data_IF_763366243823
#
_entry.id   IF_763366243823
#
_cell.length_a   1.000
_cell.length_b   1.000
_cell.length_c   1.000
_cell.angle_alpha   90.00
_cell.angle_beta   90.00
_cell.angle_gamma   90.00
#
_symmetry.space_group_name_H-M   'P 1'
#
loop_
_entity.id
_entity.type
_entity.pdbx_description
1 polymer ?
#
# COMPACT_ATOMS: atom_id res chain seq x y z
N UNK A 1 -0.21 -4.81 -18.12
CA UNK A 1 -1.58 -4.98 -18.23
C UNK A 1 -1.96 -3.47 -19.29
N UNK A 2 -2.47 -3.37 -19.38
CA UNK A 2 -3.72 -1.82 -20.48
C UNK A 2 -4.69 -2.12 -19.84
N UNK A 3 -4.96 -0.70 -19.08
CA UNK A 3 -6.22 -0.50 -18.44
C UNK A 3 -6.96 1.09 -19.31
N UNK A 4 -7.98 1.25 -19.55
CA UNK A 4 -8.79 2.48 -19.94
C UNK A 4 -9.56 3.40 -18.42
N UNK A 5 -9.12 4.01 -18.29
CA UNK A 5 -9.31 5.00 -16.84
C UNK A 5 -9.73 6.13 -17.49
N UNK A 6 -11.12 6.77 -16.75
CA UNK A 6 -11.93 8.05 -16.79
C UNK A 6 -11.45 8.61 -15.81
N UNK A 7 -10.56 9.93 -16.20
CA UNK A 7 -10.46 10.91 -15.15
C UNK A 7 -10.20 12.25 -15.74
N UNK A 8 -10.54 13.26 -14.61
CA UNK A 8 -10.95 14.47 -15.01
C UNK A 8 -9.87 15.44 -16.10
N UNK A 9 -10.38 16.29 -17.45
CA UNK A 9 -9.34 16.43 -18.13
C UNK A 9 -8.32 17.47 -17.35
N UNK A 10 -8.65 18.74 -16.13
CA UNK A 10 -7.61 19.49 -15.75
C UNK A 10 -6.64 18.41 -15.44
N UNK A 11 -6.61 17.27 -14.51
CA UNK A 11 -5.98 16.36 -13.66
C UNK A 11 -5.20 15.71 -15.20
N UNK A 12 -5.78 15.13 -16.39
CA UNK A 12 -5.16 14.41 -17.29
C UNK A 12 -3.99 15.72 -17.88
N UNK A 13 -4.48 16.77 -18.29
CA UNK A 13 -3.76 18.01 -18.61
C UNK A 13 -2.30 18.55 -17.76
N UNK A 14 -2.53 18.45 -16.56
CA UNK A 14 -1.71 18.94 -15.76
C UNK A 14 -0.53 17.43 -15.84
N UNK A 15 -0.57 16.45 -16.10
CA UNK A 15 0.14 15.18 -16.12
C UNK A 15 0.25 15.30 -17.61
N UNK A 16 0.21 15.31 -18.41
CA UNK A 16 0.64 15.74 -19.81
C UNK A 16 1.78 16.73 -19.65
N UNK A 17 1.47 17.56 -19.23
CA UNK A 17 2.45 18.61 -18.95
C UNK A 17 3.43 18.82 -18.42
N UNK A 18 3.52 17.65 -17.27
CA UNK A 18 4.36 16.93 -16.33
C UNK A 18 5.37 16.04 -17.23
N UNK A 19 4.55 15.19 -17.58
CA UNK A 19 5.23 14.43 -18.74
C UNK A 19 6.03 14.43 -19.78
N UNK A 20 5.48 15.25 -20.16
CA UNK A 20 6.22 16.32 -21.44
C UNK A 20 7.79 17.08 -21.17
N UNK A 21 7.59 17.69 -19.37
CA UNK A 21 8.82 18.47 -19.18
C UNK A 21 10.06 17.42 -18.35
N UNK A 22 9.59 16.28 -17.76
CA UNK A 22 10.36 15.19 -17.84
C UNK A 22 10.50 14.37 -18.85
N UNK A 23 10.55 14.46 -19.72
CA UNK A 23 10.75 13.65 -20.64
C UNK A 23 10.08 12.14 -20.57
N UNK A 24 9.09 12.00 -20.21
CA UNK A 24 8.17 10.44 -19.55
C UNK A 24 7.14 10.19 -20.06
N UNK A 25 6.95 8.91 -21.05
CA UNK A 25 6.10 9.04 -21.88
C UNK A 25 4.49 8.72 -20.70
N UNK A 26 3.60 9.20 -21.25
CA UNK A 26 2.55 9.38 -20.49
C UNK A 26 2.26 7.66 -19.57
N UNK A 27 2.33 6.55 -20.19
CA UNK A 27 1.80 5.65 -19.46
C UNK A 27 3.05 5.02 -18.60
N UNK A 28 4.46 5.94 -18.73
CA UNK A 28 5.42 5.82 -17.48
C UNK A 28 5.44 6.73 -16.49
N UNK A 29 4.73 7.47 -16.36
CA UNK A 29 3.99 8.45 -15.59
C UNK A 29 3.15 8.23 -14.73
N UNK A 30 2.78 7.57 -15.57
CA UNK A 30 0.62 6.99 -14.42
C UNK A 30 1.45 5.81 -14.13
N UNK A 31 2.52 5.14 -14.53
CA UNK A 31 2.52 4.24 -13.82
C UNK A 31 3.27 4.63 -12.36
N UNK A 32 4.53 5.08 -12.61
CA UNK A 32 5.40 5.87 -11.70
C UNK A 32 4.33 6.32 -10.69
N UNK A 33 3.55 7.25 -10.73
CA UNK A 33 2.30 7.49 -9.62
C UNK A 33 1.67 6.73 -9.55
N UNK A 34 1.00 5.95 -9.55
CA UNK A 34 0.40 4.35 -9.12
C UNK A 34 1.15 3.70 -8.11
N UNK A 35 2.76 3.51 -8.84
CA UNK A 35 3.42 2.88 -7.38
C UNK A 35 3.70 3.43 -6.39
N UNK A 36 4.29 4.55 -6.82
CA UNK A 36 4.59 5.68 -5.54
C UNK A 36 3.10 5.46 -4.62
N UNK A 37 2.12 5.92 -5.06
CA UNK A 37 0.69 5.89 -4.48
C UNK A 37 0.17 4.91 -3.35
N UNK A 38 0.81 3.72 -3.92
CA UNK A 38 0.46 2.16 -3.44
C UNK A 38 1.59 1.99 -2.46
N UNK A 39 2.85 2.18 -2.43
CA UNK A 39 3.94 2.00 -1.82
C UNK A 39 4.07 3.28 -0.38
N UNK A 40 2.85 4.67 -0.29
CA UNK A 40 2.88 5.26 0.43
C UNK A 40 1.29 4.95 1.62
N UNK A 41 0.92 4.25 0.51
CA UNK A 41 -0.58 3.86 1.59
C UNK A 41 -0.49 2.37 1.64
N UNK A 42 0.85 1.50 1.65
CA UNK A 42 1.12 0.22 2.22
C UNK A 42 1.02 -0.35 3.60
N UNK A 43 1.17 0.77 3.85
CA UNK A 43 1.67 0.72 5.70
C UNK A 43 0.42 0.02 6.13
N UNK A 44 -1.44 -0.17 5.47
CA UNK A 44 -2.22 -1.34 6.02
C UNK A 44 -1.59 -2.78 5.13
N UNK A 45 -0.78 -2.71 3.74
CA UNK A 45 -0.62 -3.72 3.04
C UNK A 45 0.72 -4.70 3.97
N UNK A 46 1.15 -4.31 5.08
CA UNK A 46 2.52 -4.95 5.84
C UNK A 46 1.93 -5.36 7.00
N UNK A 47 0.60 -4.61 7.24
CA UNK A 47 -0.37 -5.06 8.72
C UNK A 47 -1.20 -6.28 7.88
N UNK A 48 -1.48 -6.00 6.55
CA UNK A 48 -2.30 -6.89 6.27
C UNK A 48 -1.65 -8.29 5.85
N UNK A 49 0.14 -8.16 5.34
CA UNK A 49 0.71 -9.27 4.92
C UNK A 49 1.22 -10.24 6.02
N UNK A 50 1.22 -9.11 7.37
CA UNK A 50 1.91 -9.77 8.46
C UNK A 50 0.49 -11.01 9.34
N UNK A 51 -0.53 -10.18 8.71
CA UNK A 51 -1.98 -10.99 9.46
C UNK A 51 -1.90 -12.02 8.53
N UNK A 52 -1.83 -11.91 7.35
CA UNK A 52 -1.64 -13.23 6.18
C UNK A 52 -0.37 -14.50 6.88
N UNK A 53 0.67 -13.75 7.27
CA UNK A 53 1.43 -14.62 8.05
C UNK A 53 0.95 -15.46 9.17
N UNK A 54 0.51 -14.73 10.22
CA UNK A 54 0.31 -15.15 11.32
C UNK A 54 -1.02 -15.99 11.29
N UNK A 55 -1.87 -15.67 10.13
CA UNK A 55 -3.06 -16.53 9.95
C UNK A 55 -2.50 -18.07 9.19
N UNK A 56 -1.43 -18.06 8.44
CA UNK A 56 -0.82 -18.88 7.88
C UNK A 56 -0.01 -20.41 8.87
N UNK A 57 0.06 -19.22 9.51
CA UNK A 57 1.26 -20.04 10.88
C UNK A 57 -0.25 -20.58 12.32
N UNK A 58 -1.56 -20.20 11.98
CA UNK A 58 -1.89 -20.65 13.18
C UNK A 58 -2.38 -22.42 12.89
N UNK A 59 -0.95 -22.69 13.26
CA UNK A 59 -1.32 -24.28 14.12
C UNK A 59 -0.95 -23.98 15.33
N UNK A 60 -1.98 -23.64 16.10
CA UNK A 60 -2.13 -23.77 17.80
C UNK A 60 -1.57 -22.69 18.69
N UNK A 61 -1.98 -21.49 18.48
CA UNK A 61 -1.01 -20.48 19.34
C UNK A 61 -1.94 -21.00 20.50
N UNK A 62 -0.93 -21.22 21.95
CA UNK A 62 -1.03 -21.51 23.08
C UNK A 62 -2.20 -20.19 23.67
N UNK A 63 -2.94 -20.11 24.26
CA UNK A 63 -4.12 -19.27 24.97
C UNK A 63 -3.56 -18.47 25.79
N UNK A 64 -1.97 -18.62 26.76
CA UNK A 64 -1.11 -18.02 27.71
C UNK A 64 -0.55 -17.37 26.75
N UNK A 65 -0.09 -17.35 25.77
CA UNK A 65 0.82 -16.72 24.82
C UNK A 65 0.56 -15.30 24.34
N UNK A 66 -0.81 -16.00 24.03
CA UNK A 66 -2.12 -14.93 23.18
C UNK A 66 -2.22 -13.85 24.24
N UNK A 67 -2.66 -14.03 25.25
CA UNK A 67 -3.32 -13.66 26.59
C UNK A 67 -1.71 -12.64 27.05
N UNK A 68 -0.64 -13.31 27.50
CA UNK A 68 0.73 -12.17 27.61
C UNK A 68 1.07 -11.24 27.10
N UNK A 69 1.03 -11.38 24.90
CA UNK A 69 1.24 -10.82 24.10
C UNK A 69 0.54 -9.35 23.82
N UNK A 70 -1.03 -9.52 24.61
CA UNK A 70 -1.95 -8.35 24.03
C UNK A 70 -1.79 -7.83 25.60
N UNK A 71 -1.55 -7.78 26.61
CA UNK A 71 -1.07 -7.29 27.88
C UNK A 71 0.20 -6.46 27.83
N UNK A 72 1.13 -6.34 26.92
CA UNK A 72 2.51 -6.39 26.95
C UNK A 72 2.33 -5.39 25.61
N UNK A 73 1.62 -5.46 24.77
CA UNK A 73 1.04 -4.12 23.53
C UNK A 73 0.53 -3.17 23.93
N UNK A 74 -0.91 -3.73 24.44
CA UNK A 74 -1.52 -2.53 25.58
C UNK A 74 -0.60 -1.49 26.65
N UNK A 75 0.36 -1.98 27.13
CA UNK A 75 1.55 -0.90 27.50
C UNK A 75 2.13 -0.14 26.81
N UNK A 76 2.02 -0.68 25.45
CA UNK A 76 3.01 0.38 24.69
C UNK A 76 2.28 1.75 23.44
N UNK A 77 2.40 2.89 23.92
CA UNK A 77 2.44 3.84 22.89
C UNK A 77 3.05 3.86 22.12
N UNK A 78 2.10 2.83 21.12
CA UNK A 78 3.02 3.17 19.48
C UNK A 78 1.90 4.44 18.36
#
# INVERSE_FOLDING_TARGET
MKTAISIHHDVFESAERLARRTRKSRSQLFSDVVREYVARHSVDEVTLAMDRVCAALDESTDHFVSLAASRVLERNDW
#
